data_IF_195000809530
#
_entry.id   IF_195000809530
#
_cell.length_a   1.000
_cell.length_b   1.000
_cell.length_c   1.000
_cell.angle_alpha   90.00
_cell.angle_beta   90.00
_cell.angle_gamma   90.00
#
_symmetry.space_group_name_H-M   'P 1'
#
loop_
_entity.id
_entity.type
_entity.pdbx_description
1 polymer ?
#
# COMPACT_ATOMS: atom_id res chain seq x y z
N UNK A 1 -1.54 11.45 -1.62
CA UNK A 1 -1.95 11.72 -0.07
C UNK A 1 -3.19 11.16 -0.24
N UNK A 2 -3.84 10.32 0.44
CA UNK A 2 -5.35 10.35 0.88
C UNK A 2 -5.76 11.41 1.77
N UNK A 3 -7.60 11.66 2.00
CA UNK A 3 -8.11 12.60 2.79
C UNK A 3 -7.44 12.28 4.42
N UNK A 4 -6.78 11.45 4.92
CA UNK A 4 -6.71 11.44 6.21
C UNK A 4 -6.34 12.49 7.20
N UNK A 5 -6.99 12.70 8.17
CA UNK A 5 -6.58 14.26 9.10
C UNK A 5 -4.96 13.88 9.65
N UNK A 6 -4.87 12.66 9.67
CA UNK A 6 -3.04 12.20 9.85
C UNK A 6 -2.13 12.69 8.62
N UNK A 7 -2.64 12.68 7.56
CA UNK A 7 -1.43 12.84 6.67
C UNK A 7 -1.64 14.51 6.17
N UNK A 8 -2.14 15.09 6.91
CA UNK A 8 -1.40 16.67 6.39
C UNK A 8 -1.96 17.57 7.39
N UNK A 9 -0.69 18.72 8.01
CA UNK A 9 -0.54 19.44 8.87
C UNK A 9 0.26 20.82 8.56
N UNK A 10 0.76 21.66 8.96
CA UNK A 10 1.57 22.18 9.07
C UNK A 10 2.94 22.12 9.02
N UNK A 11 3.18 21.27 10.17
CA UNK A 11 4.88 20.41 10.29
C UNK A 11 5.15 19.84 9.03
N UNK A 12 4.19 18.80 8.88
CA UNK A 12 3.76 18.07 7.79
C UNK A 12 4.40 18.71 6.07
N UNK A 13 3.46 19.69 5.97
CA UNK A 13 4.22 20.50 4.49
C UNK A 13 5.45 21.23 4.89
N UNK A 14 5.77 21.80 5.66
CA UNK A 14 7.11 22.35 5.92
C UNK A 14 8.45 21.75 6.00
N UNK A 15 7.95 20.04 6.72
CA UNK A 15 9.64 19.59 6.31
C UNK A 15 8.88 18.73 5.05
N UNK A 16 7.84 18.78 3.82
CA UNK A 16 7.88 18.07 3.17
C UNK A 16 8.66 19.40 1.52
N UNK A 17 8.32 20.24 2.28
CA UNK A 17 9.04 21.50 1.36
C UNK A 17 10.76 21.53 1.93
N UNK A 18 11.18 21.37 2.96
CA UNK A 18 12.47 20.99 3.40
C UNK A 18 12.59 19.84 2.99
N UNK A 19 12.56 18.96 2.48
CA UNK A 19 13.20 17.65 1.76
C UNK A 19 13.15 18.14 0.31
N UNK A 20 12.23 18.84 -0.21
CA UNK A 20 12.02 19.05 -1.85
C UNK A 20 10.98 17.86 -2.17
N UNK A 21 10.07 17.25 -1.07
CA UNK A 21 9.30 16.04 -1.74
C UNK A 21 7.87 16.72 -2.36
N UNK A 22 7.57 17.03 -2.94
CA UNK A 22 6.26 17.35 -3.55
C UNK A 22 4.95 16.37 -3.00
N UNK A 23 3.76 17.26 -1.95
CA UNK A 23 2.58 16.26 -1.53
C UNK A 23 1.55 16.28 -2.49
N UNK A 24 1.55 15.36 -3.53
CA UNK A 24 0.51 14.88 -4.02
C UNK A 24 -0.75 14.58 -3.52
N UNK A 25 -1.92 15.56 -3.01
CA UNK A 25 -3.34 15.17 -2.72
C UNK A 25 -4.37 14.28 -3.72
N UNK A 26 -4.96 13.30 -3.29
CA UNK A 26 -5.77 12.73 -4.34
C UNK A 26 -7.58 13.24 -3.80
N UNK A 27 -8.08 13.27 -4.70
CA UNK A 27 -9.43 13.56 -4.42
C UNK A 27 -10.45 12.63 -3.52
N UNK A 28 -11.09 13.62 -2.59
CA UNK A 28 -11.72 12.92 -1.76
C UNK A 28 -12.43 11.86 -2.09
N UNK A 29 -12.56 10.55 -0.96
CA UNK A 29 -13.29 9.38 -1.44
C UNK A 29 -12.89 8.61 -2.52
N UNK A 30 -11.59 8.82 -3.11
CA UNK A 30 -11.63 8.03 -4.94
C UNK A 30 -9.87 7.40 -4.38
N UNK A 31 -9.85 7.40 -3.64
CA UNK A 31 -8.47 5.91 -3.39
C UNK A 31 -8.40 5.02 -4.48
N UNK A 32 -9.80 4.13 -4.13
CA UNK A 32 -9.60 3.23 -5.04
C UNK A 32 -9.86 3.17 -6.59
N UNK A 33 -9.10 4.22 -6.97
CA UNK A 33 -9.33 5.23 -8.10
C UNK A 33 -7.97 5.69 -8.89
N UNK A 34 -7.53 6.13 -8.09
CA UNK A 34 -6.13 6.82 -8.02
C UNK A 34 -4.81 6.81 -7.06
N UNK A 35 -5.15 5.46 -6.12
CA UNK A 35 -4.35 4.74 -5.25
C UNK A 35 -3.24 3.94 -5.40
N UNK A 36 -2.40 3.90 -6.04
CA UNK A 36 -1.73 2.88 -6.49
C UNK A 36 -1.67 2.25 -5.28
N UNK A 37 -1.51 2.18 -4.36
CA UNK A 37 -1.04 1.04 -3.31
C UNK A 37 -2.46 0.60 -2.82
N UNK A 38 -3.69 1.12 -3.08
CA UNK A 38 -4.86 0.35 -2.76
C UNK A 38 -5.21 -0.54 -4.06
N UNK A 39 -5.64 0.00 -5.01
CA UNK A 39 -5.61 -0.34 -6.48
C UNK A 39 -4.20 -1.65 -6.67
N UNK A 40 -3.33 -1.87 -6.80
CA UNK A 40 -2.75 -2.75 -7.18
C UNK A 40 -1.69 -3.59 -6.15
N UNK A 41 -1.42 -2.83 -5.20
CA UNK A 41 -0.69 -3.90 -4.28
C UNK A 41 -1.73 -4.49 -2.97
N UNK A 42 -2.00 -3.48 -2.07
CA UNK A 42 -3.21 -3.67 -1.07
C UNK A 42 -3.90 -5.02 -1.55
N UNK A 43 -4.50 -4.52 -2.71
CA UNK A 43 -6.00 -5.84 -3.63
C UNK A 43 -5.17 -7.39 -3.37
N UNK A 44 -3.96 -7.64 -4.25
CA UNK A 44 -3.61 -9.26 -3.97
C UNK A 44 -2.89 -9.50 -2.70
N UNK A 45 -2.11 -8.33 -2.24
CA UNK A 45 -1.33 -8.71 -0.69
C UNK A 45 -2.38 -8.96 0.41
N UNK A 46 -3.58 -8.64 0.31
CA UNK A 46 -4.48 -8.78 1.56
C UNK A 46 -5.41 -9.88 0.94
N UNK A 47 -4.87 -10.46 -0.50
CA UNK A 47 -5.92 -12.24 -0.75
C UNK A 47 -4.82 -12.98 -0.37
N UNK A 48 -3.25 -12.84 -0.31
CA UNK A 48 -2.55 -14.27 -0.04
C UNK A 48 -2.50 -13.89 1.40
N UNK A 49 -2.45 -12.99 1.77
CA UNK A 49 -2.21 -12.97 3.49
C UNK A 49 -3.11 -14.01 3.90
N UNK A 50 -4.47 -13.60 3.65
CA UNK A 50 -5.64 -14.74 3.51
C UNK A 50 -5.68 -16.06 3.56
N UNK A 51 -5.35 -16.54 2.28
CA UNK A 51 -4.65 -17.66 2.18
C UNK A 51 -3.36 -18.52 3.10
N UNK A 52 -2.52 -17.44 3.23
CA UNK A 52 -1.44 -17.83 4.38
C UNK A 52 -1.76 -17.99 5.50
N UNK A 53 -2.78 -16.80 5.72
CA UNK A 53 -3.25 -17.59 7.20
C UNK A 53 -4.38 -18.93 7.36
N UNK A 54 -5.34 -19.40 6.23
CA UNK A 54 -6.09 -20.36 6.22
C UNK A 54 -5.05 -21.22 6.49
N UNK A 55 -4.02 -21.57 5.57
CA UNK A 55 -3.13 -22.54 5.05
C UNK A 55 -2.11 -23.09 6.54
N UNK A 56 -1.73 -21.85 7.30
CA UNK A 56 -1.32 -22.03 8.29
C UNK A 56 -2.25 -22.79 9.54
N UNK A 57 -4.10 -22.60 9.64
CA UNK A 57 -5.04 -22.36 10.78
C UNK A 57 -4.81 -24.24 9.99
N UNK A 58 -4.88 -25.03 9.10
CA UNK A 58 -5.01 -25.90 8.46
C UNK A 58 -4.05 -26.78 8.75
N UNK A 59 -2.71 -25.84 9.28
CA UNK A 59 -1.26 -26.95 9.67
C UNK A 59 -1.25 -26.71 11.02
N UNK A 60 -1.57 -26.22 11.76
CA UNK A 60 -1.52 -25.99 12.99
C UNK A 60 -2.98 -26.37 13.96
N UNK A 61 -2.03 -27.66 14.93
CA UNK A 61 -3.38 -27.87 15.88
C UNK A 61 -4.14 -26.95 16.57
N UNK A 62 -3.61 -25.12 16.93
CA UNK A 62 -3.93 -24.40 17.45
C UNK A 62 -4.94 -23.29 16.41
N UNK A 63 -6.19 -23.61 16.27
CA UNK A 63 -6.90 -22.24 15.44
C UNK A 63 -7.12 -20.82 15.49
N UNK A 64 -5.97 -20.07 16.69
CA UNK A 64 -5.72 -18.90 17.08
C UNK A 64 -4.02 -18.44 16.22
N UNK A 65 -4.36 -17.53 15.41
CA UNK A 65 -3.04 -16.40 15.34
C UNK A 65 -2.77 -15.54 16.08
N UNK A 66 -1.67 -15.82 17.07
CA UNK A 66 -1.10 -14.73 17.62
C UNK A 66 -0.99 -13.36 16.28
N UNK A 67 -0.41 -12.16 17.47
CA UNK A 67 0.51 -11.09 16.54
C UNK A 67 1.98 -11.18 16.07
N UNK A 68 2.25 -11.88 16.78
CA UNK A 68 3.98 -12.24 16.32
C UNK A 68 3.47 -13.48 14.64
N UNK A 69 3.15 -14.12 14.58
CA UNK A 69 2.32 -15.01 13.77
C UNK A 69 1.97 -14.95 12.92
N UNK A 70 0.41 -13.38 12.99
CA UNK A 70 0.46 -12.82 11.93
C UNK A 70 1.63 -11.41 11.32
N UNK A 71 2.35 -11.07 11.86
CA UNK A 71 3.65 -10.13 11.49
C UNK A 71 4.40 -11.00 10.86
N UNK A 72 4.34 -11.94 10.93
CA UNK A 72 5.65 -13.11 10.12
C UNK A 72 4.73 -13.36 8.77
N UNK A 73 3.82 -13.90 8.53
CA UNK A 73 2.81 -14.33 7.64
C UNK A 73 3.10 -13.10 6.50
N UNK A 74 2.64 -11.92 7.04
CA UNK A 74 2.44 -10.73 6.40
C UNK A 74 4.11 -10.36 5.51
N UNK A 75 4.69 -10.54 6.72
CA UNK A 75 6.00 -10.00 6.35
C UNK A 75 6.79 -11.07 4.97
N UNK A 76 6.55 -12.68 5.29
CA UNK A 76 6.94 -13.65 4.54
C UNK A 76 5.72 -13.61 3.32
N UNK A 77 4.78 -13.06 2.80
CA UNK A 77 3.81 -12.66 1.80
C UNK A 77 4.20 -11.72 1.53
N UNK A 78 4.90 -10.32 2.00
CA UNK A 78 5.15 -9.44 1.30
C UNK A 78 6.60 -9.59 0.26
N UNK A 79 7.51 -10.60 1.19
CA UNK A 79 8.53 -10.78 0.36
C UNK A 79 8.68 -11.94 -0.88
N UNK A 80 7.83 -12.46 -1.26
CA UNK A 80 6.98 -13.86 -2.00
C UNK A 80 5.94 -13.03 -3.20
N UNK A 81 4.73 -12.25 -2.64
CA UNK A 81 3.67 -11.84 -3.02
C UNK A 81 3.71 -10.27 -4.24
N UNK A 82 4.85 -9.53 -3.51
CA UNK A 82 4.60 -8.11 -4.31
C UNK A 82 6.03 -8.14 -5.15
N UNK A 83 5.77 -7.59 -6.30
CA UNK A 83 6.59 -7.27 -7.24
C UNK A 83 6.69 -5.77 -7.75
N UNK A 84 7.70 -5.67 -8.31
CA UNK A 84 7.96 -4.28 -8.78
C UNK A 84 6.89 -3.98 -10.22
N UNK A 85 6.73 -4.78 -10.95
CA UNK A 85 5.42 -4.59 -11.83
C UNK A 85 4.32 -4.26 -11.59
N UNK A 86 3.48 -4.68 -10.21
CA UNK A 86 2.70 -4.34 -9.56
C UNK A 86 2.61 -2.83 -8.96
N UNK A 87 3.73 -2.79 -8.93
CA UNK A 87 3.86 -1.05 -8.18
C UNK A 87 3.74 -0.74 -9.87
N UNK A 88 4.49 -0.36 -10.62
CA UNK A 88 5.04 0.45 -11.61
C UNK A 88 3.56 0.44 -12.45
N UNK A 89 2.70 -0.80 -12.55
CA UNK A 89 1.48 -0.37 -13.30
C UNK A 89 0.62 0.06 -12.21
N UNK A 90 0.94 -0.06 -10.91
CA UNK A 90 -0.06 1.23 -10.03
C UNK A 90 0.26 2.43 -10.55
N UNK A 91 0.70 2.72 -10.55
CA UNK A 91 0.60 4.69 -11.16
C UNK A 91 0.67 4.53 -12.02
N UNK A 92 0.64 3.93 -13.40
CA UNK A 92 0.02 3.82 -14.59
C UNK A 92 -1.57 3.34 -14.61
N UNK A 93 -2.37 2.37 -13.84
CA UNK A 93 -3.86 2.62 -14.17
C UNK A 93 -4.53 3.50 -13.13
N UNK A 94 -3.66 4.31 -11.84
CA UNK A 94 -4.30 5.16 -11.34
C UNK A 94 -3.76 6.53 -11.98
N UNK A 95 -3.14 6.94 -13.21
CA UNK A 95 -3.06 8.08 -13.43
C UNK A 95 -1.85 8.80 -13.16
N UNK A 96 -1.04 8.30 -11.97
CA UNK A 96 -0.16 8.76 -11.62
C UNK A 96 1.05 8.65 -12.11
N UNK A 97 1.17 8.72 -13.45
CA UNK A 97 2.33 9.01 -14.84
C UNK A 97 3.20 10.14 -14.77
N UNK A 98 4.20 10.19 -14.56
CA UNK A 98 5.14 11.24 -14.77
C UNK A 98 5.00 11.70 -16.41
N UNK A 99 3.95 12.83 -17.18
CA UNK A 99 4.12 13.48 -17.67
C UNK A 99 4.89 14.33 -18.28
N UNK A 100 5.97 13.70 -19.27
CA UNK A 100 7.10 14.50 -19.27
C UNK A 100 6.74 16.03 -20.25
N UNK A 101 5.65 16.96 -18.94
CA UNK A 101 5.88 18.43 -19.47
C UNK A 101 6.98 19.15 -19.15
N UNK A 102 7.50 19.88 -20.53
CA UNK A 102 8.59 21.13 -19.99
C UNK A 102 7.86 22.27 -19.88
N UNK A 103 8.54 22.37 -18.21
CA UNK A 103 8.51 23.84 -18.39
C UNK A 103 9.75 24.26 -17.77
#
# INVERSE_FOLDING_TARGET
MDGCSSHYSEHIYAEAKALNILLQFLPANATHLFQPLDVTVFRPFKQAIRNAVADSIWTDVSTNINKQRAIAIACDVWANSTNEAAIINGFVYTGLVRYRVWI
#
